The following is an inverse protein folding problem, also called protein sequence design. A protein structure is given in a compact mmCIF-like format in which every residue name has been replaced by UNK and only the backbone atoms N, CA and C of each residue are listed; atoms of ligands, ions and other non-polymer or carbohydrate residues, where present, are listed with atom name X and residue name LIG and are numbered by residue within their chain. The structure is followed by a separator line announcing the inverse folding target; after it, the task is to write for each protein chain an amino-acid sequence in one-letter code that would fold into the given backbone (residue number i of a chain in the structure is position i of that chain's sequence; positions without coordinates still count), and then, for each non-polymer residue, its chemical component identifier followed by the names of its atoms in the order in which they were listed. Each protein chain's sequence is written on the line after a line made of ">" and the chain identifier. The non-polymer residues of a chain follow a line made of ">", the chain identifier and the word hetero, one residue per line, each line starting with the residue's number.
data_IF_915024432704
#
_entry.id   IF_915024432704
#
_cell.length_a   1.000
_cell.length_b   1.000
_cell.length_c   1.000
_cell.angle_alpha   90.00
_cell.angle_beta   90.00
_cell.angle_gamma   90.00
#
_symmetry.space_group_name_H-M   'P 1'
#
loop_
_entity.id
_entity.type
_entity.pdbx_description
1 polymer ?
#
# COMPACT_ATOMS: atom_id res chain seq x y z
N UNK A 1 -4.24 11.06 6.59
CA UNK A 1 -5.15 10.41 5.93
C UNK A 1 -5.82 10.50 4.68
N UNK A 2 -5.71 9.19 4.27
CA UNK A 2 -6.10 9.97 2.48
C UNK A 2 -7.76 9.07 2.51
N UNK A 3 -8.80 9.75 1.66
CA UNK A 3 -9.62 9.18 1.66
C UNK A 3 -9.62 8.69 0.31
N UNK A 4 -10.19 7.47 -0.13
CA UNK A 4 -9.56 6.69 -1.28
C UNK A 4 -8.12 6.49 -1.10
N UNK A 5 -6.85 6.22 -0.42
CA UNK A 5 -5.86 5.34 -0.56
C UNK A 5 -5.97 4.30 -0.78
N UNK A 6 -6.73 3.71 -0.62
CA UNK A 6 -6.40 1.83 -0.71
C UNK A 6 -6.79 1.92 -2.57
N UNK A 7 -7.69 3.02 -3.50
CA UNK A 7 -7.87 2.60 -4.28
C UNK A 7 -6.06 3.46 -5.70
N UNK A 8 -5.79 4.14 -4.75
CA UNK A 8 -4.50 4.70 -5.04
C UNK A 8 -3.24 4.15 -5.24
N UNK A 9 -3.27 3.21 -3.74
CA UNK A 9 -2.20 2.38 -3.94
C UNK A 9 -2.62 0.80 -4.63
N UNK A 10 -3.91 0.56 -5.32
CA UNK A 10 -4.01 -0.20 -6.20
C UNK A 10 -3.46 0.21 -7.74
N UNK A 11 -3.46 1.54 -7.49
CA UNK A 11 -3.10 2.16 -8.79
C UNK A 11 -1.74 2.05 -9.14
N UNK A 12 -1.29 2.23 -8.20
CA UNK A 12 0.57 2.55 -8.74
C UNK A 12 0.90 1.21 -8.50
N UNK A 13 0.14 -0.50 -7.50
CA UNK A 13 0.86 -1.58 -7.29
C UNK A 13 0.59 -1.74 -8.80
N UNK A 14 -0.31 -2.24 -9.39
CA UNK A 14 -0.42 -2.23 -10.72
C UNK A 14 0.18 -1.54 -11.85
N UNK A 15 0.69 -0.42 -11.61
CA UNK A 15 1.12 0.02 -12.83
C UNK A 15 2.64 -0.01 -12.33
N UNK A 16 3.27 -0.33 -11.39
CA UNK A 16 4.40 -1.15 -11.19
C UNK A 16 4.50 -2.54 -11.63
N UNK A 17 3.08 -3.04 -12.18
CA UNK A 17 3.56 -4.52 -12.58
C UNK A 17 3.02 -5.26 -10.93
N UNK A 18 2.47 -5.37 -10.50
CA UNK A 18 2.20 -5.83 -9.14
C UNK A 18 0.73 -6.27 -9.33
N UNK A 19 0.26 -7.44 -9.20
CA UNK A 19 -0.81 -8.25 -9.49
C UNK A 19 -1.40 -7.72 -8.08
N UNK A 20 -2.78 -6.48 -7.15
CA UNK A 20 -2.81 -6.20 -6.33
C UNK A 20 -4.68 -6.34 -6.12
N UNK A 21 -5.15 -6.55 -7.46
CA UNK A 21 -6.56 -6.19 -7.74
C UNK A 21 -7.21 -7.40 -6.41
N UNK A 22 -8.25 -6.80 -5.83
CA UNK A 22 -8.91 -7.49 -5.16
C UNK A 22 -8.38 -7.59 -3.97
N UNK A 23 -6.73 -7.40 -3.41
CA UNK A 23 -5.74 -7.84 -2.47
C UNK A 23 -6.39 -6.28 -1.52
N UNK A 24 -6.11 -5.30 -2.22
CA UNK A 24 -6.47 -4.15 -1.30
C UNK A 24 -7.86 -4.17 -0.21
N UNK A 25 -7.33 -3.47 0.76
CA UNK A 25 -8.37 -3.52 2.12
C UNK A 25 -9.33 -2.41 1.66
N UNK A 26 -10.27 -1.94 2.57
CA UNK A 26 -11.51 -0.73 2.76
C UNK A 26 -11.57 -0.68 4.11
N UNK A 27 -11.99 0.97 4.31
CA UNK A 27 -12.08 1.57 5.57
C UNK A 27 -14.00 1.25 5.72
N UNK A 28 -14.90 0.82 4.11
CA UNK A 28 -16.07 0.65 4.58
C UNK A 28 -16.42 -0.91 4.47
N UNK A 29 -17.67 -1.22 5.50
CA UNK A 29 -17.99 -2.26 5.92
C UNK A 29 -18.51 -2.61 4.77
N UNK A 30 -19.37 -2.47 3.42
CA UNK A 30 -19.64 -2.40 2.17
C UNK A 30 -18.44 -1.89 0.94
N UNK A 31 -17.69 -2.87 0.72
CA UNK A 31 -16.62 -2.32 -0.35
C UNK A 31 -16.73 -2.54 -1.52
N UNK A 32 -17.56 -1.72 -2.48
CA UNK A 32 -17.12 -2.25 -3.70
C UNK A 32 -15.80 -2.59 -4.46
N UNK A 33 -14.83 -3.66 -4.77
CA UNK A 33 -14.20 -3.52 -4.89
C UNK A 33 -13.95 -3.29 -6.63
N UNK A 34 -15.16 -4.11 -7.27
CA UNK A 34 -15.01 -4.10 -8.88
C UNK A 34 -14.77 -2.34 -9.13
N UNK A 35 -15.50 -1.24 -8.35
CA UNK A 35 -15.09 -0.03 -8.77
C UNK A 35 -13.67 0.20 -8.70
N UNK A 36 -13.31 0.01 -7.40
CA UNK A 36 -11.49 0.05 -7.75
C UNK A 36 -10.99 -0.39 -8.41
N UNK A 37 -11.07 -1.57 -9.03
CA UNK A 37 -10.82 -2.24 -9.88
C UNK A 37 -11.20 -1.64 -11.44
N UNK A 38 -11.74 -1.43 -11.58
CA UNK A 38 -12.44 -0.46 -12.73
C UNK A 38 -12.09 0.95 -12.96
N UNK A 39 -11.52 1.64 -11.75
CA UNK A 39 -11.29 2.98 -11.62
C UNK A 39 -9.64 3.17 -12.07
N UNK A 40 -9.06 2.06 -11.29
CA UNK A 40 -7.40 1.34 -12.26
C UNK A 40 -7.21 1.44 -13.10
N UNK A 41 -8.34 0.10 -14.11
CA UNK A 41 -7.86 0.06 -15.50
C UNK A 41 -8.49 1.00 -16.44
N UNK A 42 -9.03 1.91 -16.04
CA UNK A 42 -9.38 3.03 -16.47
C UNK A 42 -8.52 4.09 -16.53
N UNK A 43 -7.47 3.71 -15.75
CA UNK A 43 -6.29 4.80 -15.25
C UNK A 43 -5.44 3.93 -16.34
N UNK A 44 -5.34 2.66 -16.01
CA UNK A 44 -4.11 2.68 -17.42
C UNK A 44 -4.68 2.23 -18.15
N UNK A 45 -5.36 2.23 -19.12
CA UNK A 45 -5.88 2.30 -20.64
C UNK A 45 -5.48 3.77 -20.81
N UNK A 46 -5.86 4.65 -20.03
CA UNK A 46 -5.43 6.11 -20.01
C UNK A 46 -4.26 6.08 -20.89
N UNK A 47 -3.39 5.89 -19.62
CA UNK A 47 -1.91 5.90 -19.91
C UNK A 47 -1.59 5.24 -21.21
N UNK A 48 -1.86 3.75 -21.54
CA UNK A 48 -1.29 3.40 -22.47
C UNK A 48 -2.05 4.08 -23.97
N UNK A 49 -2.75 4.67 -23.75
CA UNK A 49 -3.35 5.67 -24.84
C UNK A 49 -2.93 7.18 -25.26
N UNK A 50 -1.89 7.39 -24.36
CA UNK A 50 -0.88 8.54 -23.94
C UNK A 50 0.60 8.05 -24.06
N UNK A 51 0.42 6.51 -24.61
CA UNK A 51 2.14 5.91 -24.88
C UNK A 51 2.36 5.69 -24.02
N UNK A 52 2.54 5.55 -22.70
CA UNK A 52 3.08 4.42 -22.09
C UNK A 52 3.35 3.69 -21.82
N UNK A 53 4.70 2.73 -22.12
CA UNK A 53 4.76 1.25 -21.60
C UNK A 53 4.62 1.12 -20.19
N UNK A 54 3.61 0.22 -19.71
CA UNK A 54 4.04 -0.78 -18.18
C UNK A 54 4.48 -1.88 -18.89
N UNK A 55 5.29 -2.06 -17.32
CA UNK A 55 5.33 -1.50 -15.92
C UNK A 55 6.09 0.00 -15.77
N UNK A 56 5.72 0.75 -14.90
CA UNK A 56 5.74 2.25 -15.28
C UNK A 56 7.31 1.81 -13.63
N UNK A 57 8.44 3.44 -14.26
CA UNK A 57 9.40 3.15 -13.46
C UNK A 57 8.55 4.29 -12.18
N UNK A 58 9.13 3.74 -10.81
CA UNK A 58 8.22 4.32 -9.15
C UNK A 58 7.63 5.98 -9.38
N UNK A 59 8.87 6.60 -9.49
CA UNK A 59 8.19 8.30 -9.76
C UNK A 59 6.84 8.30 -10.37
N UNK A 60 7.18 7.76 -12.09
CA UNK A 60 6.04 7.85 -13.28
C UNK A 60 4.49 7.42 -12.42
N UNK A 61 4.74 6.15 -11.93
CA UNK A 61 3.94 5.51 -11.36
C UNK A 61 2.65 6.08 -10.30
N UNK A 62 3.58 6.90 -9.00
CA UNK A 62 2.87 7.41 -8.39
C UNK A 62 2.42 8.50 -8.92
N UNK A 63 3.07 9.51 -9.53
CA UNK A 63 2.53 10.61 -10.71
C UNK A 63 1.53 10.32 -11.09
N UNK A 64 1.35 9.17 -11.80
CA UNK A 64 0.44 8.79 -12.76
C UNK A 64 -1.29 8.46 -11.94
N UNK A 65 -0.87 7.77 -10.88
CA UNK A 65 -1.96 7.01 -10.33
C UNK A 65 -1.78 6.68 -8.68
N UNK A 66 -0.95 7.86 -8.35
CA UNK A 66 -0.97 7.73 -6.75
C UNK A 66 -1.58 8.56 -6.09
N UNK A 67 -0.98 9.33 -4.99
CA UNK A 67 -1.77 10.03 -3.98
C UNK A 67 -0.32 10.50 -3.74
N UNK A 68 -0.86 12.25 -2.98
CA UNK A 68 0.61 13.15 -1.88
C UNK A 68 1.13 12.25 -0.69
N UNK A 69 0.37 11.77 0.03
CA UNK A 69 0.91 10.89 0.53
C UNK A 69 2.06 9.51 0.66
N UNK A 70 1.93 8.73 -0.69
CA UNK A 70 2.70 8.15 -0.93
C UNK A 70 4.36 8.23 -1.38
N UNK A 71 4.21 9.48 -1.95
CA UNK A 71 6.27 10.01 -2.06
C UNK A 71 6.39 10.15 -0.77
N UNK A 72 5.40 11.44 -0.47
CA UNK A 72 6.06 11.75 1.24
C UNK A 72 6.40 10.91 2.15
N UNK A 73 5.67 9.69 2.09
CA UNK A 73 5.85 8.59 3.19
C UNK A 73 6.76 7.55 2.38
N UNK A 74 7.50 7.26 1.51
CA UNK A 74 8.63 6.51 0.29
C UNK A 74 9.80 7.69 0.84
N UNK A 75 9.57 8.92 0.64
CA UNK A 75 10.90 9.49 0.88
C UNK A 75 11.14 9.45 2.43
N UNK A 76 10.63 9.25 3.01
CA UNK A 76 10.76 9.84 4.65
C UNK A 76 11.31 7.93 5.18
N UNK A 77 10.70 6.93 4.39
CA UNK A 77 11.77 6.10 4.51
C UNK A 77 12.69 5.76 4.14
N UNK A 78 13.37 6.16 2.86
CA UNK A 78 14.35 6.61 2.65
C UNK A 78 15.30 7.43 3.63
N UNK A 79 14.42 8.32 3.83
CA UNK A 79 15.34 9.30 4.81
C UNK A 79 16.25 8.47 6.43
N UNK A 80 14.97 7.89 6.51
CA UNK A 80 15.58 7.38 7.81
C UNK A 80 16.63 5.93 7.78
N UNK A 81 16.03 5.06 6.33
CA UNK A 81 17.00 4.06 6.20
C UNK A 81 18.76 4.83 5.83
N UNK A 82 18.60 5.53 5.62
CA UNK A 82 20.11 6.52 4.72
C UNK A 82 20.70 6.99 6.52
N UNK A 83 19.65 7.31 7.52
CA UNK A 83 20.07 7.77 8.68
C UNK A 83 20.39 6.13 9.55
N UNK A 84 19.89 5.15 8.79
CA UNK A 84 20.26 3.79 9.77
C UNK A 84 19.13 3.76 11.21
N UNK A 85 17.82 4.72 10.94
CA UNK A 85 16.96 4.34 11.76
C UNK A 85 15.48 3.60 11.31
N UNK A 86 15.33 2.36 11.98
CA UNK A 86 14.07 2.01 12.09
C UNK A 86 12.95 2.40 11.73
N UNK A 87 11.95 2.06 10.52
CA UNK A 87 10.36 2.25 10.33
C UNK A 87 9.47 1.50 10.66
N UNK A 88 8.58 1.92 11.19
CA UNK A 88 6.97 0.96 11.39
C UNK A 88 6.09 1.81 10.32
N UNK A 89 5.65 0.98 9.21
CA UNK A 89 4.71 2.04 8.38
C UNK A 89 3.52 1.70 9.00
N UNK A 90 2.65 2.42 9.45
CA UNK A 90 1.94 2.34 10.25
C UNK A 90 0.47 2.63 9.05
N UNK A 91 -0.55 1.30 9.20
CA UNK A 91 -2.04 1.38 8.22
C UNK A 91 -2.09 0.29 7.72
N UNK A 92 -2.73 -0.15 6.77
CA UNK A 92 -3.07 -0.87 6.11
C UNK A 92 -2.81 -1.59 4.77
N UNK A 93 -3.20 -2.19 3.69
CA UNK A 93 -2.58 -2.11 2.75
C UNK A 93 -2.14 -1.35 1.77
N UNK A 94 -2.62 0.10 1.95
CA UNK A 94 -1.57 1.14 1.75
C UNK A 94 -0.10 1.60 1.89
N UNK A 95 0.20 1.03 3.32
CA UNK A 95 1.30 1.01 3.46
C UNK A 95 2.25 0.23 2.58
N UNK A 96 1.33 -0.91 1.96
CA UNK A 96 2.44 -2.03 1.44
C UNK A 96 2.85 -1.65 0.08
N UNK A 97 2.29 -0.98 -0.29
CA UNK A 97 2.54 0.53 -1.80
C UNK A 97 3.55 1.39 -1.60
N UNK A 98 3.32 1.67 -0.11
CA UNK A 98 4.30 2.82 0.32
C UNK A 98 5.37 2.01 0.41
N UNK A 99 5.95 1.01 1.51
CA UNK A 99 7.05 -0.22 1.35
C UNK A 99 7.44 -0.44 -0.23
N UNK A 100 6.89 -1.10 -0.89
CA UNK A 100 7.40 -1.03 -2.58
C UNK A 100 8.33 -0.24 -3.08
N UNK A 101 7.55 1.03 -3.18
CA UNK A 101 7.71 2.32 -3.51
C UNK A 101 8.77 2.63 -3.08
N UNK A 102 9.24 2.70 -2.10
CA UNK A 102 10.57 2.75 -0.92
C UNK A 102 11.87 2.10 -1.74
N UNK A 103 11.38 0.91 -1.72
CA UNK A 103 12.21 -0.40 -2.44
C UNK A 103 12.71 0.23 -3.38
N UNK A 104 11.71 0.19 -4.52
CA UNK A 104 12.43 0.47 -5.74
C UNK A 104 12.70 1.82 -5.73
N UNK A 105 12.70 3.32 -5.45
CA UNK A 105 13.49 4.06 -5.53
C UNK A 105 14.91 4.41 -4.71
N UNK A 106 14.71 3.35 -3.42
CA UNK A 106 16.24 3.01 -3.12
C UNK A 106 17.08 2.33 -4.37
N UNK A 107 16.66 0.88 -4.95
CA UNK A 107 16.95 0.52 -6.02
C UNK A 107 17.66 1.49 -7.09
N UNK A 108 16.92 1.91 -7.53
CA UNK A 108 16.95 3.38 -9.08
C UNK A 108 18.06 4.31 -8.63
N UNK A 109 18.02 4.90 -7.06
CA UNK A 109 18.98 5.71 -6.36
C UNK A 109 20.05 5.41 -6.04
N UNK A 110 20.74 3.46 -6.21
CA UNK A 110 21.45 3.39 -5.72
C UNK A 110 21.70 3.34 -4.36
N UNK A 111 20.66 3.05 -3.45
CA UNK A 111 20.61 3.53 -2.29
C UNK A 111 20.33 1.49 -1.57
N UNK A 112 21.21 1.30 -0.38
CA UNK A 112 20.85 -0.31 0.18
C UNK A 112 19.49 -0.15 0.22
N UNK A 113 19.03 -1.27 0.74
CA UNK A 113 17.94 -1.71 0.96
C UNK A 113 17.80 -2.86 2.01
N UNK A 114 17.42 -2.47 3.10
CA UNK A 114 17.47 -3.47 4.58
C UNK A 114 15.93 -3.68 4.52
N UNK A 115 15.44 -4.45 4.13
CA UNK A 115 13.88 -4.89 4.27
C UNK A 115 13.35 -5.12 5.30
N UNK A 116 14.81 -5.72 6.59
CA UNK A 116 14.36 -5.91 8.13
C UNK A 116 13.64 -4.83 8.58
N UNK A 117 14.96 -3.70 8.22
CA UNK A 117 14.36 -2.27 9.15
C UNK A 117 12.77 -1.29 8.66
N UNK A 118 12.22 -1.96 7.70
CA UNK A 118 11.19 -1.59 7.12
C UNK A 118 10.30 -2.03 7.29
N UNK A 119 9.11 -2.60 8.73
CA UNK A 119 7.89 -3.40 8.59
C UNK A 119 6.69 -2.42 8.42
N UNK A 120 5.79 -3.29 8.54
CA UNK A 120 4.23 -2.41 8.26
C UNK A 120 3.73 -2.68 9.26
N UNK A 121 3.08 -2.16 9.78
CA UNK A 121 2.21 -2.21 11.17
C UNK A 121 0.45 -2.12 10.87
N UNK A 122 -0.08 -3.20 11.47
CA UNK A 122 -1.64 -2.77 11.12
C UNK A 122 -2.49 -3.42 12.24
N UNK A 123 -3.35 -3.81 12.07
CA UNK A 123 -4.35 -3.76 13.39
C UNK A 123 -4.77 -5.30 12.20
N UNK A 124 -5.23 -6.19 13.68
CA UNK A 124 -5.76 -7.38 13.55
C UNK A 124 -7.04 -7.63 12.70
N UNK A 125 -8.10 -6.44 12.36
CA UNK A 125 -9.17 -6.66 11.71
C UNK A 125 -8.76 -6.42 10.16
N UNK A 126 -7.65 -5.61 10.11
CA UNK A 126 -6.81 -5.81 8.40
C UNK A 126 -6.47 -6.93 7.72
N UNK A 127 -5.35 -7.76 8.76
CA UNK A 127 -5.16 -8.98 8.57
C UNK A 127 -6.55 -10.37 8.65
N UNK A 128 -7.43 -10.16 9.67
CA UNK A 128 -8.27 -11.32 9.76
C UNK A 128 -9.61 -10.85 8.60
N UNK A 129 -9.74 -9.80 7.67
CA UNK A 129 -10.47 -9.30 6.65
C UNK A 129 -10.57 -10.15 5.90
N UNK A 130 -11.02 -11.29 5.99
CA UNK A 130 -11.37 -12.26 4.86
C UNK A 130 -11.61 -12.16 3.32
N UNK A 131 -12.02 -10.38 3.45
CA UNK A 131 -12.03 -9.90 1.62
C UNK A 131 -10.84 -9.54 1.26
N UNK A 132 -10.12 -9.41 1.99
CA UNK A 132 -8.71 -8.25 1.49
C UNK A 132 -7.66 -9.65 1.84
N UNK A 133 -6.42 -9.42 0.20
CA UNK A 133 -5.62 -9.92 1.07
C UNK A 133 -4.30 -9.41 1.23
N UNK A 134 -4.28 -8.74 2.35
CA UNK A 134 -3.11 -7.69 3.16
C UNK A 134 -2.03 -8.82 3.44
N UNK A 135 -1.72 -10.15 4.09
CA UNK A 135 -1.15 -11.06 4.16
C UNK A 135 -0.78 -11.89 2.77
N UNK A 136 -1.18 -11.76 2.00
CA UNK A 136 -1.25 -12.40 0.73
C UNK A 136 -0.06 -11.75 -0.10
N UNK A 137 -0.65 -9.98 -0.19
CA UNK A 137 -0.11 -8.77 -0.77
C UNK A 137 1.64 -8.95 0.05
N UNK A 138 1.39 -8.68 1.18
CA UNK A 138 2.41 -8.87 1.95
C UNK A 138 3.97 -10.36 1.97
N UNK A 139 3.27 -11.46 1.27
CA UNK A 139 3.75 -12.14 1.03
C UNK A 139 4.46 -12.05 -0.25
N UNK A 140 3.33 -11.71 -0.83
CA UNK A 140 4.19 -11.33 -2.38
C UNK A 140 5.33 -10.21 -2.91
N UNK A 141 5.38 -9.56 -2.02
CA UNK A 141 6.76 -8.37 -1.84
C UNK A 141 7.06 -8.47 -0.87
N UNK A 142 7.45 -9.35 -0.03
CA UNK A 142 8.63 -9.80 0.73
C UNK A 142 8.22 -8.87 2.19
N UNK A 143 7.31 -8.28 2.55
CA UNK A 143 7.47 -7.64 3.34
C UNK A 143 6.86 -8.18 4.50
N UNK A 144 7.66 -7.70 5.70
CA UNK A 144 7.29 -8.08 7.07
C UNK A 144 6.23 -7.31 7.61
N UNK A 145 5.24 -7.99 8.13
CA UNK A 145 3.64 -7.62 8.76
C UNK A 145 3.41 -7.89 9.97
N UNK A 146 3.45 -6.99 10.60
CA UNK A 146 2.77 -7.42 12.36
C UNK A 146 1.67 -6.70 12.39
N UNK A 147 0.73 -7.16 13.12
CA UNK A 147 -0.24 -6.78 13.46
C UNK A 147 -0.79 -6.33 15.26
N UNK A 148 -1.43 -5.46 15.94
CA UNK A 148 -1.75 -5.43 16.86
C UNK A 148 -3.23 -6.45 17.12
N UNK A 149 -3.05 -7.05 18.50
CA UNK A 149 -4.04 -7.79 19.00
C UNK A 149 -4.93 -7.44 20.12
N UNK A 150 -5.61 -6.18 19.46
CA UNK A 150 -6.18 -5.05 20.02
C UNK A 150 -7.57 -5.73 19.56
N UNK A 151 -8.78 -6.25 20.88
CA UNK A 151 -10.04 -6.60 20.98
C UNK A 151 -10.96 -5.46 21.43
N UNK A 152 -11.74 -4.96 20.78
CA UNK A 152 -12.64 -4.08 21.22
C UNK A 152 -14.28 -4.79 21.30
N UNK A 153 -14.47 -6.20 21.49
CA UNK A 153 -15.26 -6.74 21.74
C UNK A 153 -16.07 -6.37 23.14
N UNK A 154 -15.46 -6.10 24.09
CA UNK A 154 -16.05 -5.19 25.36
C UNK A 154 -15.94 -3.97 25.53
N UNK A 155 -15.99 -3.55 24.60
CA UNK A 155 -16.31 -1.78 24.54
C UNK A 155 -17.49 -1.53 24.94
N UNK A 156 -17.78 -0.61 26.24
CA UNK A 156 -18.73 0.31 26.62
C UNK A 156 -19.36 0.99 25.84
N UNK A 157 -18.12 1.37 24.26
CA UNK A 157 -18.78 2.21 23.26
C UNK A 157 -19.59 1.44 22.19
N UNK A 158 -20.43 1.34 22.26
CA UNK A 158 -21.29 0.27 20.78
C UNK A 158 -20.89 0.74 19.91
N UNK A 159 -20.52 1.49 19.56
CA UNK A 159 -19.42 1.76 17.46
C UNK A 159 -18.57 1.12 17.55
N UNK A 160 -17.85 0.68 18.46
CA UNK A 160 -16.49 0.38 18.63
C UNK A 160 -16.05 -1.16 19.05
N UNK A 161 -17.47 -1.80 19.32
CA UNK A 161 -17.66 -3.51 19.34
C UNK A 161 -17.56 -3.75 18.40
N UNK A 162 -16.70 -4.61 17.83
CA UNK A 162 -15.84 -5.42 16.27
C UNK A 162 -15.48 -6.69 16.80
#
# INVERSE_FOLDING_TARGET
>A
MCRGGTTTALGVLTALGIEASGLMSSSLVQCDRSLKDRVVRSGLEALRRRGYGLPLEPMAAMAAMGDPMQPVAAGMVLGAIAADVPVLLAGGTQMLAVWELARRLARAGGLEWWADRVVVGTTRWVIEDAAAGAVKLARSLGVPLLASRLNLSGSRHGTLRV
#
